data_IF_103664900752
#
_entry.id   IF_103664900752
#
_cell.length_a   1.000
_cell.length_b   1.000
_cell.length_c   1.000
_cell.angle_alpha   90.00
_cell.angle_beta   90.00
_cell.angle_gamma   90.00
#
_symmetry.space_group_name_H-M   'P 1'
#
loop_
_entity.id
_entity.type
_entity.pdbx_description
1 polymer ?
#
# COMPACT_ATOMS: atom_id res chain seq x y z
N UNK A 1 5.75 5.46 31.01
CA UNK A 1 7.03 5.20 30.65
C UNK A 1 6.43 3.61 30.33
N UNK A 2 5.38 3.18 30.77
CA UNK A 2 5.27 1.55 31.08
C UNK A 2 4.22 1.48 29.97
N UNK A 3 3.03 2.72 29.28
CA UNK A 3 1.91 2.60 28.92
C UNK A 3 2.82 2.81 27.38
N UNK A 4 3.41 4.07 27.09
CA UNK A 4 4.34 4.08 26.06
C UNK A 4 4.91 2.85 25.22
N UNK A 5 5.75 2.31 26.09
CA UNK A 5 6.17 0.47 25.58
C UNK A 5 4.90 -0.27 25.51
N UNK A 6 4.14 -0.50 26.32
CA UNK A 6 3.02 -1.05 25.57
C UNK A 6 2.11 -0.81 24.21
N UNK A 7 1.91 0.60 24.23
CA UNK A 7 1.79 0.94 22.78
C UNK A 7 2.30 0.61 21.32
N UNK A 8 3.60 1.45 21.61
CA UNK A 8 4.91 0.87 20.82
C UNK A 8 5.19 -0.54 20.58
N UNK A 9 4.56 -1.68 21.56
CA UNK A 9 4.76 -3.11 21.58
C UNK A 9 3.33 -3.38 20.43
N UNK A 10 2.92 -3.27 20.97
CA UNK A 10 0.94 -3.59 20.21
C UNK A 10 1.93 -2.91 18.36
N UNK A 11 1.56 -1.66 18.33
CA UNK A 11 1.63 -0.75 16.87
C UNK A 11 2.97 -1.34 16.10
N UNK A 12 4.11 -1.74 16.67
CA UNK A 12 5.08 -2.66 16.15
C UNK A 12 4.62 -4.13 15.85
N UNK A 13 3.97 -5.19 16.45
CA UNK A 13 2.79 -6.19 16.20
C UNK A 13 2.28 -6.06 14.91
N UNK A 14 1.06 -5.23 14.97
CA UNK A 14 0.13 -4.68 14.33
C UNK A 14 1.29 -4.44 12.68
N UNK A 15 2.51 -3.57 13.14
CA UNK A 15 2.88 -3.28 11.62
C UNK A 15 3.61 -4.59 10.75
N UNK A 16 4.27 -5.50 12.01
CA UNK A 16 4.33 -7.02 11.51
C UNK A 16 3.32 -7.74 10.98
N UNK A 17 2.45 -7.78 11.09
CA UNK A 17 1.14 -8.39 10.52
C UNK A 17 0.60 -7.45 9.66
N UNK A 18 0.65 -6.58 9.33
CA UNK A 18 0.21 -5.63 7.79
C UNK A 18 1.62 -5.60 7.35
N UNK A 19 2.83 -5.75 7.37
CA UNK A 19 4.09 -6.49 7.01
C UNK A 19 3.79 -7.71 5.88
N UNK A 20 3.04 -8.97 6.99
CA UNK A 20 2.87 -10.06 6.38
C UNK A 20 1.84 -10.14 5.31
N UNK A 21 0.65 -8.79 5.04
CA UNK A 21 -0.18 -8.80 4.21
C UNK A 21 0.50 -8.94 2.87
N UNK A 22 1.92 -8.55 2.65
CA UNK A 22 2.38 -8.42 1.52
C UNK A 22 2.73 -10.41 0.83
N UNK A 23 2.89 -10.91 1.84
CA UNK A 23 2.93 -12.16 1.54
C UNK A 23 1.68 -12.90 0.98
N UNK A 24 0.39 -12.74 1.80
CA UNK A 24 -1.08 -12.81 1.56
C UNK A 24 -1.42 -12.02 0.06
N UNK A 25 -0.96 -11.28 -0.33
CA UNK A 25 -0.74 -10.50 -2.01
C UNK A 25 -0.69 -11.20 -2.60
N UNK A 26 0.98 -11.34 -2.77
CA UNK A 26 1.82 -12.08 -3.61
C UNK A 26 0.84 -13.73 -3.33
N UNK A 27 0.72 -14.43 -2.50
CA UNK A 27 -0.37 -15.87 -2.93
C UNK A 27 -1.31 -15.42 -3.78
N UNK A 28 -2.37 -14.27 -3.16
CA UNK A 28 -3.64 -14.27 -3.65
C UNK A 28 -3.66 -14.01 -5.30
N UNK A 29 -2.62 -13.08 -6.01
CA UNK A 29 -1.75 -12.13 -7.09
C UNK A 29 -1.72 -13.67 -7.92
N UNK A 30 -0.48 -14.12 -7.41
CA UNK A 30 -0.23 -15.59 -8.00
C UNK A 30 -0.85 -16.69 -7.98
N UNK A 31 -1.91 -16.69 -7.19
CA UNK A 31 -2.66 -18.01 -7.04
C UNK A 31 -4.09 -17.76 -8.72
N UNK A 32 -4.40 -16.20 -8.50
CA UNK A 32 -4.92 -16.17 -9.92
C UNK A 32 -4.73 -15.74 -11.21
N UNK A 33 -3.44 -15.34 -11.29
CA UNK A 33 -2.89 -15.53 -11.94
C UNK A 33 -2.31 -16.64 -13.32
N UNK A 34 -2.13 -16.87 -14.43
CA UNK A 34 -1.61 -17.70 -15.15
C UNK A 34 -0.75 -18.40 -14.47
N UNK A 35 -0.46 -19.18 -14.64
CA UNK A 35 0.88 -20.58 -14.28
C UNK A 35 2.49 -19.30 -15.03
N UNK A 36 2.20 -19.21 -15.59
CA UNK A 36 3.31 -18.62 -16.98
C UNK A 36 4.24 -17.30 -16.27
N UNK A 37 3.05 -16.82 -15.22
CA UNK A 37 3.16 -15.02 -14.91
C UNK A 37 3.03 -15.20 -13.69
N UNK A 38 3.45 -16.36 -12.99
CA UNK A 38 3.90 -16.51 -11.23
C UNK A 38 4.82 -15.77 -10.84
N UNK A 39 5.83 -16.25 -11.55
CA UNK A 39 7.25 -15.22 -11.23
C UNK A 39 7.01 -13.97 -11.79
N UNK A 40 6.53 -13.28 -12.24
CA UNK A 40 6.40 -11.75 -12.43
C UNK A 40 5.52 -11.19 -11.87
N UNK A 41 4.66 -11.68 -11.12
CA UNK A 41 3.93 -11.31 -9.66
C UNK A 41 4.53 -11.19 -8.79
N UNK A 42 4.90 -12.69 -8.12
CA UNK A 42 6.06 -12.51 -7.48
C UNK A 42 7.06 -11.27 -7.27
N UNK A 43 7.52 -11.31 -8.43
CA UNK A 43 8.65 -10.02 -8.27
C UNK A 43 7.96 -8.58 -7.95
N UNK A 44 7.05 -8.45 -8.93
CA UNK A 44 6.36 -7.00 -8.10
C UNK A 44 5.99 -6.83 -6.83
N UNK A 45 5.13 -8.15 -6.28
CA UNK A 45 4.99 -8.16 -4.93
C UNK A 45 6.29 -7.38 -4.11
N UNK A 46 7.31 -8.13 -4.16
CA UNK A 46 8.50 -7.70 -3.89
C UNK A 46 8.96 -6.35 -3.82
N UNK A 47 9.44 -6.64 -4.82
CA UNK A 47 9.72 -4.88 -5.52
C UNK A 47 9.12 -3.87 -4.95
N UNK A 48 7.94 -3.61 -4.58
CA UNK A 48 6.65 -3.14 -4.36
C UNK A 48 6.76 -2.75 -3.07
N UNK A 49 7.05 -3.81 -2.12
CA UNK A 49 7.54 -3.51 -0.77
C UNK A 49 8.83 -2.98 -0.39
N UNK A 50 9.93 -3.66 -1.53
CA UNK A 50 11.00 -3.32 -1.17
C UNK A 50 11.81 -1.71 -1.53
N UNK A 51 11.33 -1.41 -2.42
CA UNK A 51 11.19 0.14 -3.15
C UNK A 51 9.78 0.97 -2.28
N UNK A 52 8.92 0.44 -2.46
CA UNK A 52 8.02 1.47 -1.66
C UNK A 52 8.28 1.45 -0.19
N UNK A 53 9.51 0.84 1.29
CA UNK A 53 9.90 1.20 2.22
C UNK A 53 10.85 2.07 1.89
N UNK A 54 11.82 2.14 0.74
CA UNK A 54 12.75 3.28 0.66
C UNK A 54 12.25 4.55 0.20
N UNK A 55 11.18 4.36 -0.55
CA UNK A 55 11.02 5.69 -0.81
C UNK A 55 9.72 6.91 -0.01
N UNK A 56 9.00 5.78 0.61
CA UNK A 56 8.46 6.00 1.88
C UNK A 56 9.12 6.57 3.19
N UNK A 57 10.39 5.91 3.36
CA UNK A 57 11.24 6.62 4.19
C UNK A 57 11.80 7.87 4.20
N UNK A 58 12.72 7.64 2.56
CA UNK A 58 13.18 9.21 2.41
C UNK A 58 12.25 10.14 1.92
N UNK A 59 11.27 10.17 1.42
CA UNK A 59 9.75 11.82 0.92
C UNK A 59 8.85 11.49 1.29
N UNK A 60 8.00 9.98 1.35
CA UNK A 60 6.61 10.03 1.29
C UNK A 60 6.32 10.38 2.78
N UNK A 61 6.98 9.80 3.78
CA UNK A 61 6.61 10.29 5.05
C UNK A 61 6.17 11.93 5.41
N UNK A 62 7.74 12.36 4.92
CA UNK A 62 7.48 13.86 5.29
C UNK A 62 6.50 14.74 4.32
N UNK A 63 6.06 13.91 3.27
CA UNK A 63 5.11 14.59 2.56
C UNK A 63 3.75 14.57 2.91
N UNK A 64 4.10 13.29 3.70
CA UNK A 64 2.10 12.52 4.02
C UNK A 64 2.18 13.90 6.05
N UNK A 65 3.44 13.41 6.52
CA UNK A 65 2.87 13.53 7.75
C UNK A 65 4.15 15.03 8.51
N UNK A 66 4.85 15.41 7.52
CA UNK A 66 5.41 16.74 7.71
C UNK A 66 4.81 17.94 7.72
N UNK A 67 5.41 19.43 8.66
CA UNK A 67 4.75 20.60 8.85
C UNK A 67 5.13 20.87 7.12
N UNK A 68 3.50 21.47 6.72
CA UNK A 68 3.05 22.23 5.63
C UNK A 68 1.97 22.44 5.99
N UNK A 69 1.35 22.86 4.57
CA UNK A 69 0.00 23.80 4.14
C UNK A 69 -1.18 22.55 4.19
N UNK A 70 -2.25 22.60 3.91
CA UNK A 70 -3.27 21.67 3.85
C UNK A 70 -3.16 20.81 2.91
N UNK A 71 -2.59 20.93 1.99
CA UNK A 71 -2.36 20.03 1.01
C UNK A 71 -1.23 19.00 0.96
N UNK A 72 0.19 19.41 1.17
CA UNK A 72 0.86 18.50 1.78
C UNK A 72 2.15 18.90 2.89
N UNK A 73 2.97 18.09 3.18
CA UNK A 73 3.82 18.32 4.29
C UNK A 73 4.95 18.59 3.29
N UNK A 74 5.18 19.30 3.83
CA UNK A 74 6.90 20.48 3.00
C UNK A 74 8.46 19.75 4.51
N UNK A 75 8.38 18.89 5.36
CA UNK A 75 9.42 18.82 6.11
C UNK A 75 9.16 17.42 6.46
N UNK A 76 10.49 16.72 7.19
CA UNK A 76 10.78 15.95 7.25
C UNK A 76 10.65 14.73 6.81
N UNK A 77 11.82 15.15 5.64
CA UNK A 77 12.46 13.96 4.73
C UNK A 77 13.54 13.53 5.41
N UNK A 78 13.61 12.10 4.57
CA UNK A 78 14.47 10.99 5.68
C UNK A 78 15.03 11.26 7.51
N UNK A 79 13.63 11.11 7.58
CA UNK A 79 13.68 11.51 8.78
C UNK A 79 14.67 10.05 9.73
N UNK A 80 15.30 11.03 10.91
CA UNK A 80 16.25 10.70 11.69
C UNK A 80 15.32 10.73 13.20
N UNK A 81 16.48 10.20 14.47
CA UNK A 81 15.34 9.81 15.94
C UNK A 81 15.13 11.63 16.10
N UNK A 82 15.62 12.57 16.38
CA UNK A 82 15.71 13.68 16.25
C UNK A 82 14.38 14.27 15.82
N UNK A 83 14.03 13.82 14.79
CA UNK A 83 12.64 14.49 14.10
C UNK A 83 11.59 14.49 14.54
N UNK A 84 11.30 15.86 15.25
CA UNK A 84 9.44 16.40 15.37
C UNK A 84 9.21 16.43 14.71
N UNK A 85 7.40 15.71 14.12
CA UNK A 85 6.71 16.22 12.97
C UNK A 85 5.26 16.56 13.78
N UNK A 86 4.53 17.48 13.13
CA UNK A 86 3.35 17.96 13.77
C UNK A 86 2.18 16.26 13.68
N UNK A 87 2.28 15.95 12.35
CA UNK A 87 1.55 14.25 12.13
C UNK A 87 2.08 13.20 12.81
N UNK A 88 2.92 13.26 13.74
CA UNK A 88 3.48 12.19 14.20
C UNK A 88 2.97 11.88 16.01
N UNK A 89 2.30 10.74 16.69
CA UNK A 89 1.73 10.81 17.66
C UNK A 89 2.52 10.94 18.74
N UNK A 90 2.45 11.85 19.66
CA UNK A 90 3.48 12.16 20.42
C UNK A 90 3.69 11.14 21.72
N UNK A 91 3.05 10.32 21.48
CA UNK A 91 2.89 8.70 22.63
C UNK A 91 3.61 7.58 22.05
N UNK A 92 4.16 7.60 20.83
CA UNK A 92 4.85 6.88 20.57
C UNK A 92 6.36 7.30 19.44
N UNK A 93 6.91 5.93 19.72
CA UNK A 93 8.13 6.48 18.81
C UNK A 93 8.56 7.01 17.63
N UNK A 94 9.17 7.79 16.98
CA UNK A 94 8.84 7.89 15.42
C UNK A 94 9.09 6.82 14.36
N UNK A 95 9.81 5.96 14.73
CA UNK A 95 10.35 4.95 13.64
C UNK A 95 9.47 3.64 14.05
N UNK A 96 8.74 3.34 15.05
CA UNK A 96 7.41 2.95 15.18
C UNK A 96 6.27 3.41 14.38
N UNK A 97 6.06 4.66 14.61
CA UNK A 97 4.94 4.93 13.89
C UNK A 97 5.75 4.81 12.03
N UNK A 98 6.50 5.23 11.81
CA UNK A 98 7.02 5.44 10.54
C UNK A 98 6.60 4.10 10.09
N UNK A 99 7.41 2.51 10.84
CA UNK A 99 7.51 1.35 10.09
C UNK A 99 5.60 1.22 9.83
N UNK A 100 4.77 1.29 10.78
CA UNK A 100 3.44 1.17 10.69
C UNK A 100 3.11 1.80 9.31
N UNK A 101 3.26 3.18 9.28
CA UNK A 101 3.01 3.89 8.17
C UNK A 101 3.31 3.23 7.06
N UNK A 102 4.67 2.76 6.43
CA UNK A 102 5.37 2.60 5.59
C UNK A 102 4.76 1.43 4.96
N UNK A 103 4.48 0.34 5.79
CA UNK A 103 3.68 -0.87 5.52
C UNK A 103 2.04 -0.76 5.16
N UNK A 104 1.96 0.64 5.34
CA UNK A 104 -0.06 1.18 4.60
C UNK A 104 0.24 1.60 3.10
N UNK A 105 1.61 2.29 2.64
CA UNK A 105 1.93 3.10 1.48
C UNK A 105 2.07 2.27 0.76
N UNK A 106 2.96 1.16 1.47
CA UNK A 106 3.02 -0.35 0.38
C UNK A 106 1.84 -1.12 0.02
N UNK A 107 0.90 -1.35 0.72
CA UNK A 107 -0.48 -1.93 1.00
C UNK A 107 -0.94 -1.18 -0.12
N UNK A 108 -1.09 0.20 -0.38
CA UNK A 108 -2.09 0.85 -1.13
C UNK A 108 -1.38 0.58 -2.64
N UNK A 109 -0.30 0.77 -2.80
CA UNK A 109 0.70 0.39 -4.11
C UNK A 109 0.54 -1.38 -4.25
N UNK A 110 0.57 -2.15 -3.82
CA UNK A 110 0.67 -2.93 -4.15
C UNK A 110 -0.92 -3.61 -4.55
N UNK A 111 -1.99 -3.15 -4.23
CA UNK A 111 -3.12 -3.25 -4.59
C UNK A 111 -3.66 -3.18 -6.52
N UNK A 112 -2.02 -2.06 -7.08
CA UNK A 112 -2.14 -2.41 -8.79
C UNK A 112 -1.92 -2.94 -9.18
N UNK A 113 -0.80 -4.20 -8.60
CA UNK A 113 -0.11 -5.34 -9.03
C UNK A 113 -1.15 -6.41 -9.85
N UNK A 114 -1.85 -6.80 -8.74
CA UNK A 114 -3.03 -7.70 -9.41
C UNK A 114 -4.31 -6.87 -10.21
N UNK A 115 -4.32 -5.95 -9.64
CA UNK A 115 -5.04 -4.98 -11.14
C UNK A 115 -4.64 -5.18 -12.97
N UNK A 116 -2.80 -4.98 -12.66
CA UNK A 116 -2.42 -4.80 -14.07
C UNK A 116 -1.85 -6.19 -14.39
N UNK A 117 -1.77 -7.29 -13.33
CA UNK A 117 -1.09 -8.49 -13.74
C UNK A 117 -0.87 -9.13 -14.42
N UNK A 118 -0.18 -9.61 -15.68
CA UNK A 118 0.16 -10.53 -16.56
C UNK A 118 0.38 -9.45 -17.75
N UNK A 119 -0.11 -8.28 -17.93
CA UNK A 119 0.41 -7.36 -19.01
C UNK A 119 1.00 -6.09 -18.96
N UNK A 120 1.32 -5.73 -17.56
CA UNK A 120 2.37 -4.61 -17.30
C UNK A 120 3.51 -5.00 -16.92
N UNK A 121 4.47 -4.17 -17.70
CA UNK A 121 5.81 -4.09 -17.66
C UNK A 121 6.52 -4.18 -16.46
N UNK A 122 7.55 -4.83 -16.41
CA UNK A 122 8.12 -4.68 -14.71
C UNK A 122 8.66 -3.35 -14.81
N UNK A 123 9.47 -2.98 -15.71
CA UNK A 123 10.15 -1.06 -15.33
C UNK A 123 9.05 -0.05 -15.39
N UNK A 124 7.89 -0.52 -16.15
CA UNK A 124 6.58 0.53 -16.17
C UNK A 124 6.17 0.65 -14.30
N UNK A 125 5.97 -0.84 -14.10
CA UNK A 125 5.36 -1.00 -12.44
C UNK A 125 6.48 -0.58 -11.49
N UNK A 126 7.66 -0.69 -11.57
CA UNK A 126 8.27 -0.12 -10.79
C UNK A 126 8.17 1.68 -10.95
N UNK A 127 8.31 2.00 -11.91
CA UNK A 127 8.07 3.78 -11.90
C UNK A 127 6.98 4.01 -11.64
N UNK A 128 5.48 3.40 -11.99
CA UNK A 128 4.33 3.28 -11.21
C UNK A 128 4.48 3.88 -9.27
N UNK A 129 4.92 2.87 -9.21
CA UNK A 129 5.02 2.56 -7.87
C UNK A 129 5.89 3.45 -7.17
N UNK A 130 7.24 4.04 -7.37
CA UNK A 130 8.01 4.70 -7.16
C UNK A 130 7.07 6.52 -7.34
N UNK A 131 6.17 6.38 -7.95
CA UNK A 131 5.25 8.00 -8.29
C UNK A 131 4.17 7.37 -6.40
N UNK A 132 3.46 6.25 -6.86
CA UNK A 132 2.83 6.21 -6.01
C UNK A 132 2.95 6.49 -5.09
N UNK A 133 3.70 5.83 -4.56
CA UNK A 133 4.73 5.60 -2.75
C UNK A 133 4.97 6.97 -2.20
N UNK A 134 5.71 7.67 -3.46
CA UNK A 134 6.84 8.69 -3.54
C UNK A 134 5.89 10.02 -2.92
N UNK A 135 4.73 9.99 -4.05
CA UNK A 135 4.20 11.28 -4.24
C UNK A 135 2.11 11.29 -4.06
N UNK A 136 1.80 10.10 -4.64
CA UNK A 136 0.17 10.29 -5.01
C UNK A 136 -0.30 9.78 -4.04
N UNK A 137 0.17 8.70 -2.56
CA UNK A 137 -0.38 8.37 -1.65
C UNK A 137 -0.04 8.89 -0.53
N UNK A 138 1.11 9.56 -0.02
CA UNK A 138 1.83 10.42 0.92
C UNK A 138 0.84 11.61 0.48
N UNK A 139 0.46 12.44 -0.46
CA UNK A 139 -0.20 13.74 -0.73
C UNK A 139 -1.55 13.34 0.00
N UNK A 140 -2.36 12.30 -0.50
CA UNK A 140 -3.67 12.05 -0.31
C UNK A 140 -3.63 11.72 1.11
N UNK A 141 -2.49 10.60 1.86
CA UNK A 141 -2.91 10.46 3.34
C UNK A 141 -2.52 11.96 4.01
N UNK A 142 -1.54 13.04 3.59
CA UNK A 142 -1.40 14.44 4.04
C UNK A 142 -2.89 14.75 4.61
N UNK A 143 -3.87 15.16 2.90
CA UNK A 143 -4.94 15.46 3.40
C UNK A 143 -5.82 15.27 4.60
N UNK A 144 -6.29 13.08 4.64
CA UNK A 144 -6.92 12.61 5.57
C UNK A 144 -6.12 12.88 7.37
N UNK A 145 -4.66 12.14 7.28
CA UNK A 145 -4.15 11.67 8.52
C UNK A 145 -3.04 12.73 8.85
N UNK A 146 -2.38 13.87 7.86
CA UNK A 146 -1.48 14.20 8.15
C UNK A 146 -1.48 15.62 8.61
N UNK A 147 -2.82 16.21 8.62
CA UNK A 147 -3.87 17.39 9.78
C UNK A 147 -4.15 18.35 7.64
N UNK A 148 -3.84 17.82 7.02
CA UNK A 148 -4.45 18.44 5.68
C UNK A 148 -5.87 18.87 6.02
N UNK A 149 -6.41 19.58 4.26
CA UNK A 149 -7.75 20.11 4.44
C UNK A 149 -8.76 19.08 4.57
N UNK A 150 -9.09 17.66 4.56
CA UNK A 150 -9.93 16.97 4.38
C UNK A 150 -9.98 16.22 6.49
N UNK A 151 -8.77 16.84 6.86
CA UNK A 151 -8.70 16.50 8.10
C UNK A 151 -9.69 17.78 9.39
N UNK A 152 -9.33 18.86 8.59
CA UNK A 152 -9.51 19.81 9.27
C UNK A 152 -11.61 20.42 8.63
N UNK A 153 -11.55 19.57 7.93
CA UNK A 153 -13.54 19.82 7.34
C UNK A 153 -13.97 18.62 8.94
N UNK A 154 -13.47 17.17 9.46
CA UNK A 154 -13.85 16.50 10.01
C UNK A 154 -14.10 15.16 9.10
N UNK A 155 -12.87 15.16 8.17
CA UNK A 155 -13.32 13.71 7.57
C UNK A 155 -12.63 12.73 8.58
N UNK A 156 -13.30 11.32 8.83
CA UNK A 156 -12.94 10.50 9.51
C UNK A 156 -12.44 9.34 8.78
N UNK A 157 -11.44 8.42 8.20
CA UNK A 157 -11.04 7.15 8.15
C UNK A 157 -9.90 6.36 8.84
N UNK A 158 -10.36 5.52 9.55
CA UNK A 158 -10.10 5.43 11.04
C UNK A 158 -8.49 4.28 10.39
N UNK A 159 -8.95 3.24 9.69
CA UNK A 159 -7.83 2.69 9.32
C UNK A 159 -7.37 2.66 8.08
N UNK A 160 -7.89 3.27 7.34
CA UNK A 160 -7.76 3.61 5.54
C UNK A 160 -8.60 3.13 4.44
N UNK A 161 -9.90 2.73 4.75
CA UNK A 161 -10.89 2.57 3.76
C UNK A 161 -11.28 3.60 2.77
N UNK A 162 -10.65 4.48 2.79
CA UNK A 162 -9.71 5.90 1.91
C UNK A 162 -8.49 5.84 1.43
N UNK A 163 -7.74 6.50 2.46
CA UNK A 163 -6.59 6.75 1.78
C UNK A 163 -5.48 5.41 1.29
N UNK A 164 -5.84 4.14 2.16
CA UNK A 164 -5.31 2.96 1.32
C UNK A 164 -6.47 2.00 0.08
N UNK A 165 -7.23 1.92 0.57
CA UNK A 165 -8.24 1.08 -0.67
C UNK A 165 -8.32 1.79 -1.47
N UNK A 166 -9.15 2.87 -1.41
CA UNK A 166 -10.31 3.77 -2.32
C UNK A 166 -9.09 4.31 -3.27
N UNK A 167 -7.88 5.11 -2.60
CA UNK A 167 -6.61 5.37 -3.32
C UNK A 167 -6.09 4.16 -4.34
N UNK A 168 -5.68 3.10 -3.67
CA UNK A 168 -4.81 2.01 -4.20
C UNK A 168 -6.32 1.57 -5.62
N UNK A 169 -7.64 1.14 -5.15
CA UNK A 169 -8.39 1.23 -6.26
C UNK A 169 -8.67 2.05 -6.83
N UNK A 170 -8.38 3.08 -7.44
CA UNK A 170 -8.23 4.52 -8.07
C UNK A 170 -7.04 4.14 -8.90
N UNK A 171 -6.43 4.02 -8.72
CA UNK A 171 -4.97 4.22 -9.05
C UNK A 171 -5.09 2.14 -9.95
N UNK A 172 -5.36 1.59 -9.28
CA UNK A 172 -6.14 -0.22 -9.92
C UNK A 172 -6.83 0.17 -11.13
N UNK A 173 -7.73 1.03 -10.91
CA UNK A 173 -8.95 0.93 -12.11
C UNK A 173 -7.73 2.01 -13.09
N UNK A 174 -7.45 3.00 -12.76
CA UNK A 174 -6.87 3.97 -13.39
C UNK A 174 -5.94 2.88 -14.21
N UNK A 175 -4.75 2.57 -13.74
CA UNK A 175 -4.13 1.24 -14.26
C UNK A 175 -4.70 0.33 -15.50
N UNK A 176 -5.66 -0.47 -15.05
CA UNK A 176 -6.19 -1.21 -15.73
C UNK A 176 -7.05 -0.78 -16.95
N UNK A 177 -7.34 0.25 -16.93
CA UNK A 177 -7.94 1.34 -17.87
C UNK A 177 -7.09 1.38 -19.02
N UNK A 178 -5.58 1.82 -18.78
CA UNK A 178 -4.76 2.45 -19.25
C UNK A 178 -4.19 1.15 -19.96
N UNK A 179 -4.03 0.28 -19.56
CA UNK A 179 -3.24 -0.83 -19.82
C UNK A 179 -4.49 -1.97 -21.08
N UNK A 180 -5.24 -2.01 -20.62
CA UNK A 180 -6.54 -2.71 -21.12
C UNK A 180 -6.47 -3.59 -20.76
N UNK A 181 -7.44 -4.27 -21.53
CA UNK A 181 -7.57 -5.71 -21.14
C UNK A 181 -6.82 -7.13 -21.68
N UNK A 182 -6.81 -8.36 -20.44
CA UNK A 182 -5.36 -9.36 -20.78
C UNK A 182 -6.26 -10.38 -22.71
N UNK A 183 -5.07 -10.10 -23.26
CA UNK A 183 -5.08 -10.94 -24.20
C UNK A 183 -5.91 -12.52 -24.56
N UNK A 184 -6.89 -12.39 -25.12
CA UNK A 184 -7.89 -13.37 -25.23
C UNK A 184 -9.11 -13.20 -23.90
N UNK A 185 -8.81 -12.23 -23.39
CA UNK A 185 -10.19 -12.16 -22.30
C UNK A 185 -11.76 -11.94 -22.73
N UNK A 186 -11.75 -11.02 -23.99
CA UNK A 186 -12.77 -10.76 -25.07
C UNK A 186 -12.61 -11.42 -26.48
N UNK A 187 -13.70 -12.37 -26.88
CA UNK A 187 -13.88 -13.03 -28.47
C UNK A 187 -13.83 -12.03 -29.22
N UNK A 188 -14.22 -11.67 -30.09
CA UNK A 188 -14.35 -11.78 -31.42
C UNK A 188 -15.49 -10.56 -31.30
N UNK A 189 -17.00 -11.05 -31.24
CA UNK A 189 -18.09 -10.99 -30.12
C UNK A 189 -18.11 -10.32 -29.09
N UNK A 190 -17.37 -9.72 -28.37
CA UNK A 190 -17.10 -9.21 -27.45
C UNK A 190 -17.63 -10.17 -25.98
N UNK A 191 -18.29 -11.44 -26.24
CA UNK A 191 -17.89 -12.71 -25.14
C UNK A 191 -16.99 -12.55 -24.15
N UNK A 192 -17.54 -12.50 -22.55
CA UNK A 192 -16.33 -13.10 -21.89
C UNK A 192 -15.66 -14.53 -21.81
N UNK A 193 -14.07 -14.89 -22.63
CA UNK A 193 -13.47 -15.78 -21.97
C UNK A 193 -12.88 -15.74 -20.84
N UNK A 194 -13.63 -16.83 -19.91
CA UNK A 194 -12.87 -16.76 -18.13
C UNK A 194 -11.61 -17.61 -18.50
N UNK A 195 -10.98 -16.96 -17.31
CA UNK A 195 -9.69 -16.91 -17.15
C UNK A 195 -9.62 -17.61 -15.85
N UNK A 196 -9.40 -18.72 -15.64
CA UNK A 196 -9.79 -19.42 -13.79
C UNK A 196 -8.41 -18.97 -13.30
N UNK A 197 -8.26 -19.10 -12.13
CA UNK A 197 -6.58 -19.15 -11.37
C UNK A 197 -5.83 -20.66 -12.09
N UNK A 198 -5.05 -20.31 -11.50
CA UNK A 198 -3.94 -21.42 -12.05
C UNK A 198 -4.14 -22.24 -10.57
N UNK A 199 -3.94 -21.55 -9.21
CA UNK A 199 -3.62 -22.85 -8.23
C UNK A 199 -4.62 -21.62 -7.18
N UNK A 200 -6.18 -22.34 -6.93
CA UNK A 200 -7.29 -21.94 -5.65
C UNK A 200 -6.51 -21.82 -4.66
N UNK A 201 -5.78 -23.17 -4.00
CA UNK A 201 -5.69 -23.68 -2.85
C UNK A 201 -4.57 -22.26 -2.36
N UNK A 202 -3.52 -21.54 -3.19
CA UNK A 202 -2.82 -20.49 -3.02
C UNK A 202 -3.57 -19.68 -2.83
N UNK A 203 -4.57 -19.23 -3.96
CA UNK A 203 -5.06 -17.56 -3.70
C UNK A 203 -5.88 -17.56 -2.15
N UNK A 204 -6.23 -19.06 -1.86
CA UNK A 204 -7.33 -19.08 -0.53
C UNK A 204 -6.42 -18.85 1.04
N UNK A 205 -5.22 -19.52 1.04
CA UNK A 205 -4.17 -18.95 1.56
C UNK A 205 -3.46 -17.68 1.59
N UNK A 206 -3.49 -17.16 0.42
CA UNK A 206 -3.30 -15.62 0.67
C UNK A 206 -4.29 -14.90 1.19
N UNK A 207 -5.42 -15.08 0.86
CA UNK A 207 -6.80 -14.64 1.41
C UNK A 207 -6.81 -14.50 3.24
N UNK A 208 -6.27 -15.59 3.44
CA UNK A 208 -6.11 -15.89 5.11
C UNK A 208 -5.41 -15.71 6.02
N UNK A 209 -4.12 -15.07 5.14
CA UNK A 209 -3.16 -14.42 5.20
C UNK A 209 -3.29 -12.50 5.61
N UNK A 210 -3.86 -12.42 4.32
CA UNK A 210 -4.47 -11.13 4.43
C UNK A 210 -5.22 -10.80 5.47
N UNK A 211 -6.55 -11.55 6.05
CA UNK A 211 -7.42 -11.39 6.82
C UNK A 211 -6.78 -11.06 8.04
N UNK A 212 -5.68 -12.44 8.71
CA UNK A 212 -5.00 -12.14 9.87
C UNK A 212 -4.07 -10.86 9.59
N UNK A 213 -3.61 -10.45 8.75
CA UNK A 213 -2.60 -9.22 8.71
C UNK A 213 -4.11 -8.06 9.17
N UNK A 214 -4.95 -8.23 8.34
CA UNK A 214 -6.42 -7.06 8.53
C UNK A 214 -6.48 -6.68 10.56
N UNK A 215 -6.29 -7.49 11.24
CA UNK A 215 -6.40 -6.98 12.52
C UNK A 215 -5.26 -6.74 13.26
N UNK A 216 -3.91 -6.61 12.46
CA UNK A 216 -3.04 -5.52 12.72
C UNK A 216 -3.23 -3.97 11.93
N UNK A 217 -3.81 -4.14 10.67
CA UNK A 217 -4.72 -3.21 9.88
C UNK A 217 -5.43 -2.16 10.83
N UNK A 218 -6.39 -2.68 11.32
CA UNK A 218 -7.65 -2.01 12.37
C UNK A 218 -7.29 -2.01 13.71
N UNK A 219 -6.19 -2.86 13.80
CA UNK A 219 -6.23 -3.02 15.44
C UNK A 219 -5.32 -1.63 15.89
#
# INVERSE_FOLDING_TARGET
>A
MEQTTLDSIWVLVSAFLVFFMHAGFALVESGFCRRKNAVMVLLKNVGVVALGSLLFYAVGFGFMFGDGNAVVGLSGFFPGDDTVLAGVPKNLPLFVFLFFQLVFAATAATIVSGAVAERARLGTFVVFTAVAVAVVYPIVGHWIWGGGWLSTLGFHDFAGSTVVHAVGGAMALTGAAIVGARRGKYKKDGSVRPMPAHNFPLAALGVLILWLGWFGFNG
#
